data_IF_912556490289
#
_entry.id   IF_912556490289
#
_cell.length_a   1.000
_cell.length_b   1.000
_cell.length_c   1.000
_cell.angle_alpha   90.00
_cell.angle_beta   90.00
_cell.angle_gamma   90.00
#
_symmetry.space_group_name_H-M   'P 1'
#
loop_
_entity.id
_entity.type
_entity.pdbx_description
1 polymer ?
#
# COMPACT_ATOMS: atom_id res chain seq x y z
N UNK A 1 3.29 -55.50 -0.42
CA UNK A 1 3.27 -55.13 0.88
C UNK A 1 4.83 -55.05 1.64
N UNK A 2 5.02 -53.53 2.33
CA UNK A 2 3.94 -52.60 2.43
C UNK A 2 4.56 -50.97 2.72
N UNK A 3 3.57 -50.35 2.99
CA UNK A 3 3.40 -48.86 3.51
C UNK A 3 3.99 -47.48 2.32
N UNK A 4 3.02 -47.04 2.27
CA UNK A 4 2.83 -45.48 3.19
C UNK A 4 3.05 -44.59 2.10
N UNK A 5 2.53 -43.31 1.89
CA UNK A 5 1.90 -42.13 2.76
C UNK A 5 0.83 -41.60 1.69
N UNK A 6 -0.16 -41.44 1.96
CA UNK A 6 -1.50 -40.63 2.49
C UNK A 6 -0.99 -39.03 2.55
N UNK A 7 -0.09 -38.07 1.77
CA UNK A 7 -0.65 -36.76 2.69
C UNK A 7 -1.60 -36.32 2.22
N UNK A 8 -2.23 -35.99 3.50
CA UNK A 8 -3.65 -35.36 3.46
C UNK A 8 -2.56 -34.09 3.62
N UNK A 9 -2.69 -33.25 2.38
CA UNK A 9 -3.18 -32.02 1.93
C UNK A 9 -4.44 -31.48 3.22
N UNK A 10 -3.69 -30.50 3.87
CA UNK A 10 -4.80 -29.39 4.72
C UNK A 10 -5.90 -28.77 3.77
N UNK A 11 -7.01 -28.91 4.26
CA UNK A 11 -7.93 -27.30 3.29
C UNK A 11 -7.71 -26.36 3.77
N UNK A 12 -7.07 -25.71 2.87
CA UNK A 12 -6.70 -24.26 2.66
C UNK A 12 -7.98 -23.58 2.89
N UNK A 13 -8.43 -23.06 4.26
CA UNK A 13 -9.63 -22.42 4.66
C UNK A 13 -10.19 -21.78 3.84
N UNK A 14 -11.43 -21.36 3.62
CA UNK A 14 -11.95 -20.28 2.54
C UNK A 14 -12.36 -18.59 3.16
N UNK A 15 -12.36 -18.82 4.42
CA UNK A 15 -12.72 -18.11 5.63
C UNK A 15 -11.21 -17.40 5.17
N UNK A 16 -9.77 -17.36 4.98
CA UNK A 16 -8.55 -16.98 4.65
C UNK A 16 -8.65 -16.06 3.79
N UNK A 17 -8.79 -16.85 2.99
CA UNK A 17 -9.05 -16.27 1.22
C UNK A 17 -9.86 -14.86 1.59
N UNK A 18 -10.91 -15.04 2.03
CA UNK A 18 -12.17 -14.20 2.01
C UNK A 18 -11.83 -12.66 2.86
N UNK A 19 -10.69 -13.28 3.80
CA UNK A 19 -10.14 -11.55 5.11
C UNK A 19 -8.95 -10.94 3.85
N UNK A 20 -8.03 -12.37 3.48
CA UNK A 20 -7.12 -11.63 2.38
C UNK A 20 -7.68 -10.13 1.28
N UNK A 21 -8.57 -11.21 0.58
CA UNK A 21 -8.89 -10.59 -0.47
C UNK A 21 -9.62 -8.75 0.08
N UNK A 22 -10.12 -9.06 0.68
CA UNK A 22 -10.58 -7.86 1.36
C UNK A 22 -9.82 -6.51 2.17
N UNK A 23 -8.91 -7.10 3.35
CA UNK A 23 -7.10 -6.53 3.07
C UNK A 23 -6.62 -6.02 1.82
N UNK A 24 -6.46 -6.95 0.67
CA UNK A 24 -5.91 -5.67 -0.51
C UNK A 24 -6.96 -5.41 -0.90
N UNK A 25 -8.39 -4.92 -0.98
CA UNK A 25 -9.12 -4.09 -1.67
C UNK A 25 -9.29 -2.87 -0.59
N UNK A 26 -8.90 -3.18 0.63
CA UNK A 26 -9.16 -2.23 1.61
C UNK A 26 -7.53 -0.66 1.69
N UNK A 27 -6.42 -2.21 0.86
CA UNK A 27 -5.32 -1.66 0.94
C UNK A 27 -5.49 -0.88 -0.59
N UNK A 28 -5.63 -1.39 -1.20
CA UNK A 28 -5.91 -0.52 -2.88
C UNK A 28 -7.08 0.69 -2.57
N UNK A 29 -7.61 0.66 -2.21
CA UNK A 29 -8.66 1.66 -1.80
C UNK A 29 -8.35 2.76 -0.97
N UNK A 30 -6.96 2.50 0.04
CA UNK A 30 -6.73 3.29 0.92
C UNK A 30 -5.07 4.19 -0.13
N UNK A 31 -4.75 3.64 -0.77
CA UNK A 31 -3.41 3.98 -1.71
C UNK A 31 -3.90 5.05 -2.94
N UNK A 32 -5.54 4.95 -3.35
CA UNK A 32 -6.06 5.43 -4.34
C UNK A 32 -6.89 6.97 -3.65
N UNK A 33 -6.92 6.83 -2.30
CA UNK A 33 -7.61 8.20 -1.90
C UNK A 33 -6.00 8.89 -1.37
N UNK A 34 -5.01 8.27 -1.28
CA UNK A 34 -3.47 8.82 -0.39
C UNK A 34 -3.27 9.46 -1.63
N UNK A 35 -3.59 9.14 -2.92
CA UNK A 35 -3.06 9.45 -4.17
C UNK A 35 -3.54 10.76 -4.34
N UNK A 36 -5.03 10.98 -4.10
CA UNK A 36 -6.03 12.18 -4.26
C UNK A 36 -5.80 12.93 -3.27
N UNK A 37 -5.67 12.79 -1.40
CA UNK A 37 -5.24 13.59 -1.12
C UNK A 37 -4.07 14.60 -1.40
N UNK A 38 -2.93 13.55 -1.65
CA UNK A 38 -1.70 13.89 -2.21
C UNK A 38 -1.97 15.33 -3.03
N UNK A 39 -2.29 15.12 -3.98
CA UNK A 39 -2.63 15.77 -5.71
C UNK A 39 -3.42 16.88 -4.84
N UNK A 40 -4.19 16.44 -3.93
CA UNK A 40 -5.20 17.98 -3.54
C UNK A 40 -4.32 19.19 -2.72
N UNK A 41 -3.06 18.47 -2.24
CA UNK A 41 -2.70 19.27 -1.18
C UNK A 41 -0.71 19.56 -1.92
N UNK A 42 -1.20 19.35 -3.01
CA UNK A 42 0.14 19.96 -3.97
C UNK A 42 1.44 18.79 -4.04
N UNK A 43 0.95 17.69 -3.43
CA UNK A 43 2.02 16.54 -3.82
C UNK A 43 1.72 15.73 -5.07
N UNK A 44 2.95 15.37 -5.47
CA UNK A 44 2.95 14.19 -6.73
C UNK A 44 3.11 12.59 -6.08
N UNK A 45 2.50 12.23 -6.98
CA UNK A 45 2.68 10.95 -6.40
C UNK A 45 4.37 9.94 -6.48
N UNK A 46 5.53 10.94 -6.67
CA UNK A 46 6.52 10.60 -6.36
C UNK A 46 6.85 10.81 -5.11
N UNK A 47 6.20 11.62 -4.64
CA UNK A 47 6.40 12.27 -3.26
C UNK A 47 6.47 11.12 -2.15
N UNK A 48 5.77 10.35 -2.57
CA UNK A 48 6.02 8.93 -1.61
C UNK A 48 6.49 7.71 -2.29
N UNK A 49 6.43 7.53 -4.13
CA UNK A 49 7.07 6.49 -4.52
C UNK A 49 8.34 6.68 -4.65
N UNK A 50 9.19 7.90 -4.40
CA UNK A 50 11.04 7.82 -4.45
C UNK A 50 10.94 7.83 -2.88
N UNK A 51 11.97 6.83 -2.82
CA UNK A 51 12.82 7.19 -0.94
C UNK A 51 13.36 8.66 -0.58
N UNK A 52 13.87 8.76 -1.44
CA UNK A 52 14.57 10.68 -1.28
C UNK A 52 13.22 11.72 -1.21
N UNK A 53 12.51 11.27 -2.04
CA UNK A 53 11.11 12.70 -1.85
C UNK A 53 9.91 12.23 -1.01
N UNK A 54 9.99 11.03 0.02
CA UNK A 54 9.26 10.66 0.98
C UNK A 54 8.49 12.19 1.90
N UNK A 55 7.60 12.03 1.93
CA UNK A 55 6.93 12.96 3.32
C UNK A 55 7.71 13.11 4.58
N UNK A 56 7.99 14.03 4.99
CA UNK A 56 8.47 14.45 6.23
C UNK A 56 7.30 14.61 7.46
N UNK A 57 7.78 14.29 8.51
CA UNK A 57 6.47 13.76 10.40
C UNK A 57 5.67 15.64 9.88
N UNK A 58 6.52 16.51 9.65
CA UNK A 58 5.86 17.72 9.54
C UNK A 58 4.82 18.35 8.50
N UNK A 59 5.31 17.42 7.21
CA UNK A 59 4.21 17.38 5.96
C UNK A 59 2.68 16.15 6.29
N UNK A 60 3.43 15.09 7.03
CA UNK A 60 2.22 14.54 7.40
C UNK A 60 1.62 14.94 8.32
N UNK A 61 1.99 15.90 9.61
CA UNK A 61 1.07 16.29 10.59
C UNK A 61 0.71 17.13 10.08
N UNK A 62 0.46 18.02 9.25
CA UNK A 62 0.04 19.05 8.39
C UNK A 62 -0.91 18.43 7.45
N UNK A 63 -0.78 17.18 6.87
CA UNK A 63 -1.98 16.77 5.68
C UNK A 63 -2.68 15.91 6.92
N UNK A 64 -2.51 15.36 7.63
CA UNK A 64 -3.05 14.43 8.64
C UNK A 64 -4.42 15.38 9.62
N UNK A 65 -3.85 17.03 9.70
CA UNK A 65 -5.14 17.85 10.39
C UNK A 65 -6.17 18.50 9.44
N UNK A 66 -5.09 17.94 8.21
CA UNK A 66 -6.46 18.94 7.01
C UNK A 66 -7.51 17.78 6.68
N UNK A 67 -6.64 16.50 6.67
CA UNK A 67 -7.39 15.46 5.91
C UNK A 67 -7.43 14.28 6.96
N UNK A 68 -8.52 14.00 8.59
CA UNK A 68 -8.64 12.88 9.33
C UNK A 68 -8.56 11.59 8.03
N UNK A 69 -9.07 11.52 6.84
CA UNK A 69 -8.85 10.32 6.17
C UNK A 69 -7.51 9.51 5.71
N UNK A 70 -6.65 10.83 5.39
CA UNK A 70 -5.24 10.23 5.38
C UNK A 70 -4.72 9.53 6.45
N UNK A 71 -4.75 10.02 7.73
CA UNK A 71 -4.32 9.37 8.98
C UNK A 71 -4.79 7.57 9.10
N UNK A 72 -6.02 7.62 8.90
CA UNK A 72 -6.62 6.19 8.47
C UNK A 72 -6.09 5.16 7.15
N UNK A 73 -5.50 6.32 6.17
CA UNK A 73 -4.80 5.13 5.11
C UNK A 73 -3.74 5.15 5.32
N UNK A 74 -2.92 6.45 5.72
CA UNK A 74 -1.37 5.67 6.36
C UNK A 74 -1.21 4.53 7.20
N UNK A 75 -2.03 4.29 8.00
CA UNK A 75 -2.15 3.35 9.26
C UNK A 75 -2.14 1.88 8.73
N UNK A 76 -3.34 1.80 7.40
CA UNK A 76 -3.68 0.67 6.50
C UNK A 76 -2.46 0.37 5.89
N UNK A 77 -1.55 1.50 5.17
CA UNK A 77 -0.18 1.33 4.03
C UNK A 77 0.81 0.87 5.24
N UNK A 78 1.03 0.89 6.44
CA UNK A 78 1.73 1.13 7.22
C UNK A 78 1.65 -0.92 8.40
N UNK A 79 0.49 -0.75 8.42
CA UNK A 79 0.23 -2.20 9.09
C UNK A 79 0.20 -3.46 7.61
N UNK A 80 0.13 -2.96 6.45
CA UNK A 80 0.31 -3.95 5.58
C UNK A 80 1.32 -4.22 4.81
N UNK A 81 2.50 -3.45 5.26
CA UNK A 81 3.71 -3.09 4.98
C UNK A 81 3.72 -2.72 3.25
N UNK A 82 2.81 -1.73 2.57
CA UNK A 82 2.77 -0.73 1.90
C UNK A 82 3.70 0.15 1.69
N UNK A 83 3.81 0.95 2.88
CA UNK A 83 4.35 1.79 3.45
C UNK A 83 5.30 1.94 4.14
N UNK A 84 6.47 2.62 4.46
CA UNK A 84 7.10 2.44 6.14
C UNK A 84 7.75 4.04 6.04
N UNK A 85 8.47 4.32 7.07
CA UNK A 85 9.39 5.40 7.51
C UNK A 85 10.71 4.97 7.35
N UNK A 86 11.20 5.69 6.24
CA UNK A 86 12.73 5.15 5.90
C UNK A 86 14.25 5.14 7.01
N UNK A 87 15.03 5.40 6.71
CA UNK A 87 16.20 5.71 7.46
C UNK A 87 16.01 7.30 7.61
N UNK A 88 15.39 7.86 6.79
CA UNK A 88 15.71 9.52 7.24
C UNK A 88 14.58 9.85 7.39
N UNK A 89 13.53 9.37 7.94
CA UNK A 89 12.81 9.47 8.84
C UNK A 89 11.06 9.95 7.78
N UNK A 90 11.64 9.77 6.60
CA UNK A 90 10.22 9.86 5.72
C UNK A 90 9.62 9.09 5.46
N UNK A 91 8.39 9.14 5.40
CA UNK A 91 7.27 8.44 4.86
C UNK A 91 6.99 7.93 3.54
N UNK A 92 7.19 6.72 3.02
CA UNK A 92 7.60 6.12 1.71
C UNK A 92 6.76 5.01 1.24
N UNK A 93 6.70 4.69 -0.12
CA UNK A 93 6.13 3.19 0.05
C UNK A 93 7.05 2.44 -0.47
N UNK A 94 6.80 1.42 0.23
CA UNK A 94 7.53 -0.04 -0.16
C UNK A 94 7.81 -0.35 -1.25
N UNK A 95 8.45 -1.60 -1.96
CA UNK A 95 8.27 -2.46 -2.60
C UNK A 95 7.28 -2.57 -3.41
N UNK A 96 6.33 -3.40 -2.22
CA UNK A 96 4.65 -3.44 -2.32
C UNK A 96 3.83 -2.57 -2.95
N UNK A 97 4.06 -1.13 -1.78
CA UNK A 97 3.28 -0.37 -2.13
C UNK A 97 3.06 0.44 -3.68
N UNK A 98 4.81 0.57 -3.89
CA UNK A 98 5.17 1.06 -5.32
C UNK A 98 4.64 -0.24 -6.46
N UNK A 99 4.80 -1.20 -6.40
CA UNK A 99 4.16 -2.34 -7.69
C UNK A 99 2.25 -2.48 -7.37
N UNK A 100 1.63 -2.02 -6.32
CA UNK A 100 0.32 -1.53 -6.04
C UNK A 100 0.01 -0.71 -6.80
N UNK A 101 0.77 0.95 -6.57
CA UNK A 101 0.31 1.98 -7.37
C UNK A 101 1.08 1.66 -8.64
N UNK A 102 1.92 0.97 -9.19
CA UNK A 102 2.04 0.78 -10.41
C UNK A 102 1.45 -0.03 -10.92
N UNK A 103 0.62 -1.32 -10.56
CA UNK A 103 -0.67 -1.53 -10.97
C UNK A 103 -1.80 -0.64 -11.35
N UNK A 104 -1.80 0.01 -10.47
CA UNK A 104 -3.15 0.80 -10.55
C UNK A 104 -3.48 1.92 -11.37
N UNK A 105 -2.36 2.55 -11.23
CA UNK A 105 -2.10 3.86 -11.78
C UNK A 105 -0.99 4.04 -13.08
N UNK A 106 -0.25 2.71 -13.55
CA UNK A 106 0.96 2.79 -14.32
C UNK A 106 0.23 1.53 -15.88
N UNK A 107 -0.64 1.34 -16.09
CA UNK A 107 -0.86 1.16 -17.22
C UNK A 107 -1.57 1.76 -18.64
N UNK A 108 -1.57 2.98 -17.77
CA UNK A 108 -2.23 4.22 -18.83
C UNK A 108 -0.98 5.21 -19.27
N UNK A 109 0.06 4.64 -18.94
CA UNK A 109 1.45 5.14 -19.00
C UNK A 109 2.90 3.98 -20.11
N UNK A 110 2.00 3.63 -20.23
CA UNK A 110 2.62 2.04 -21.12
C UNK A 110 2.64 2.37 -22.11
N UNK A 111 1.42 2.72 -22.52
CA UNK A 111 0.33 2.92 -23.64
C UNK A 111 0.70 3.69 -24.74
N UNK A 112 1.50 4.64 -24.25
CA UNK A 112 2.35 5.88 -25.03
C UNK A 112 3.62 5.51 -25.70
N UNK A 113 4.13 4.35 -26.40
CA UNK A 113 5.29 3.71 -26.92
C UNK A 113 4.90 3.55 -28.31
#
# INVERSE_FOLDING_TARGET
MPSELSEERPPHSPKALSTAANVQRSLRQCLSIAAELLYDHGHVLESITLSQRGLTRRELLSLGKAEPTWITCQRVMEDSEAAAFNEHGRFVLTRLGRELMFDMFGQGAADCA
#
